data_IF_275996857626
#
_entry.id   IF_275996857626
#
_cell.length_a   1.000
_cell.length_b   1.000
_cell.length_c   1.000
_cell.angle_alpha   90.00
_cell.angle_beta   90.00
_cell.angle_gamma   90.00
#
_symmetry.space_group_name_H-M   'P 1'
#
loop_
_entity.id
_entity.type
_entity.pdbx_description
1 polymer ?
#
# COMPACT_ATOMS: atom_id res chain seq x y z
N UNK A 1 15.80 63.59 20.85
CA UNK A 1 14.82 63.11 19.85
C UNK A 1 15.65 61.66 19.06
N UNK A 2 14.63 60.59 19.67
CA UNK A 2 15.52 59.73 18.66
C UNK A 2 14.37 58.56 18.39
N UNK A 3 13.42 58.79 16.91
CA UNK A 3 12.54 57.76 16.43
C UNK A 3 13.59 57.37 15.11
N UNK A 4 13.52 55.58 15.01
CA UNK A 4 14.29 55.18 14.13
C UNK A 4 13.05 54.87 13.01
N UNK A 5 13.65 55.07 11.53
CA UNK A 5 12.49 54.19 10.50
C UNK A 5 12.64 52.99 10.18
N UNK A 6 11.27 51.92 10.33
CA UNK A 6 11.53 50.45 10.40
C UNK A 6 11.69 50.35 9.07
N UNK A 7 12.38 49.18 8.65
CA UNK A 7 12.46 48.04 7.82
C UNK A 7 11.21 47.58 8.10
N UNK A 8 10.58 46.87 6.73
CA UNK A 8 9.98 45.94 6.34
C UNK A 8 10.25 44.71 5.40
N UNK A 9 11.28 43.88 5.34
CA UNK A 9 11.43 43.04 4.94
C UNK A 9 10.66 41.36 4.69
N UNK A 10 9.44 41.39 3.68
CA UNK A 10 8.60 40.15 3.21
C UNK A 10 9.91 39.20 2.69
N UNK A 11 9.56 38.06 3.97
CA UNK A 11 10.09 36.82 3.78
C UNK A 11 8.41 36.39 3.16
N UNK A 12 8.99 36.03 1.73
CA UNK A 12 8.18 34.58 1.01
C UNK A 12 8.85 33.32 1.77
N UNK A 13 8.44 32.86 2.18
CA UNK A 13 8.42 31.33 2.35
C UNK A 13 7.81 30.54 1.74
N UNK A 14 8.46 29.88 0.91
CA UNK A 14 8.55 28.98 -0.24
C UNK A 14 7.86 27.40 0.57
N UNK A 15 7.04 27.07 0.28
CA UNK A 15 5.98 25.49 0.69
C UNK A 15 6.89 25.30 -0.65
N UNK A 16 7.56 23.98 0.92
CA UNK A 16 8.24 22.59 0.25
C UNK A 16 7.67 21.99 0.68
N UNK A 17 6.90 21.14 -0.62
CA UNK A 17 5.79 19.69 -0.11
C UNK A 17 7.12 18.43 0.44
N UNK A 18 6.73 18.30 1.45
CA UNK A 18 7.66 16.96 2.31
C UNK A 18 6.45 15.58 1.96
N UNK A 19 7.04 15.07 0.30
CA UNK A 19 7.13 13.97 0.60
C UNK A 19 7.85 13.12 1.67
N UNK A 20 6.54 12.36 2.38
CA UNK A 20 7.10 11.40 3.81
C UNK A 20 7.23 10.57 3.12
N UNK A 21 8.69 10.81 2.85
CA UNK A 21 10.04 8.83 2.41
C UNK A 21 9.58 7.71 3.48
N UNK A 22 8.80 7.52 3.61
CA UNK A 22 8.60 6.02 4.48
C UNK A 22 9.81 5.28 3.97
N UNK A 23 11.11 5.24 4.12
CA UNK A 23 11.91 4.04 4.48
C UNK A 23 12.20 4.11 5.74
N UNK A 24 12.14 2.83 6.39
CA UNK A 24 12.93 1.74 7.53
C UNK A 24 13.90 2.02 7.72
N UNK A 25 14.36 2.66 8.75
CA UNK A 25 15.66 2.45 9.46
C UNK A 25 15.55 1.88 11.00
N UNK A 26 15.16 0.63 11.53
CA UNK A 26 15.43 0.18 12.43
C UNK A 26 17.06 0.38 12.60
N UNK A 27 17.69 0.82 13.41
CA UNK A 27 18.81 0.88 14.31
C UNK A 27 18.99 1.16 15.45
N UNK A 28 19.17 0.33 16.20
CA UNK A 28 19.76 0.25 18.13
C UNK A 28 19.13 1.53 18.70
N UNK A 29 18.30 0.43 19.57
CA UNK A 29 18.10 1.12 21.01
C UNK A 29 18.55 -0.07 22.05
N UNK A 30 20.10 -0.38 22.39
CA UNK A 30 20.37 -0.96 23.07
C UNK A 30 20.23 -0.25 25.06
N UNK A 31 18.54 -0.89 25.54
CA UNK A 31 18.54 -0.22 27.03
C UNK A 31 18.80 -1.75 28.26
N UNK A 32 19.19 -1.61 29.02
CA UNK A 32 20.46 -2.75 29.60
C UNK A 32 18.83 -3.33 30.26
N UNK A 33 18.60 -4.84 30.11
CA UNK A 33 18.14 -5.39 30.78
C UNK A 33 18.63 -6.14 32.38
N UNK A 34 18.62 -5.59 33.55
CA UNK A 34 18.81 -5.77 34.48
C UNK A 34 18.63 -7.09 35.29
N UNK A 35 19.23 -8.13 35.70
CA UNK A 35 18.80 -9.01 36.46
C UNK A 35 17.40 -8.82 37.46
N UNK A 36 17.09 -10.59 37.60
CA UNK A 36 16.24 -11.05 38.47
C UNK A 36 16.25 -12.36 38.08
N UNK A 37 16.77 -13.13 38.84
CA UNK A 37 17.09 -14.51 38.74
C UNK A 37 16.10 -15.03 39.44
N UNK A 38 15.16 -16.28 39.23
CA UNK A 38 14.43 -16.90 40.07
C UNK A 38 13.73 -18.40 39.56
N UNK A 39 15.15 -19.52 39.48
CA UNK A 39 14.28 -20.74 40.48
C UNK A 39 12.83 -20.94 40.03
N UNK A 40 13.18 -22.19 38.97
CA UNK A 40 12.20 -23.44 39.11
C UNK A 40 13.00 -24.80 38.49
N UNK A 41 13.29 -25.50 39.50
CA UNK A 41 13.80 -27.33 39.13
C UNK A 41 12.99 -27.83 38.48
N UNK A 42 14.24 -28.50 37.86
CA UNK A 42 13.62 -29.79 36.72
C UNK A 42 12.64 -31.28 37.77
N UNK A 43 12.17 -31.60 36.64
CA UNK A 43 11.69 -33.39 37.04
C UNK A 43 12.18 -33.73 35.71
N UNK A 44 13.14 -34.55 35.59
CA UNK A 44 14.04 -35.93 34.95
C UNK A 44 12.38 -36.73 34.74
N UNK A 45 12.12 -37.17 33.58
CA UNK A 45 11.75 -38.63 32.92
C UNK A 45 11.80 -38.89 31.80
N UNK A 46 12.85 -39.92 31.12
CA UNK A 46 12.79 -40.88 30.23
C UNK A 46 13.62 -42.00 30.14
N UNK A 47 13.95 -43.37 29.52
CA UNK A 47 12.67 -43.73 28.75
C UNK A 47 11.82 -44.73 28.82
N UNK A 48 11.10 -45.73 28.19
CA UNK A 48 10.37 -46.73 27.65
C UNK A 48 8.74 -47.46 27.27
N UNK A 49 9.01 -47.73 26.00
CA UNK A 49 8.10 -48.36 25.33
C UNK A 49 6.76 -48.14 25.19
N UNK A 50 6.14 -48.33 23.85
CA UNK A 50 4.88 -48.18 23.62
C UNK A 50 4.66 -47.81 22.21
N UNK A 51 3.20 -48.65 22.04
CA UNK A 51 4.05 -49.30 20.38
C UNK A 51 3.58 -48.39 19.36
N UNK A 52 4.04 -48.95 17.90
CA UNK A 52 4.44 -48.33 16.24
C UNK A 52 2.74 -48.42 16.24
N UNK A 53 2.60 -47.26 15.85
CA UNK A 53 0.81 -47.00 14.92
C UNK A 53 1.24 -46.78 13.34
N UNK A 54 1.45 -47.65 12.91
CA UNK A 54 1.56 -47.45 11.34
C UNK A 54 0.38 -46.50 10.89
N UNK A 55 0.51 -45.38 10.37
CA UNK A 55 -0.43 -44.49 9.96
C UNK A 55 -0.52 -45.12 8.75
N UNK A 56 -2.02 -45.42 8.07
CA UNK A 56 -2.17 -45.19 6.58
C UNK A 56 -3.01 -44.40 6.16
N UNK A 57 -1.98 -43.21 5.96
CA UNK A 57 -2.38 -42.33 5.21
C UNK A 57 -3.05 -42.86 3.91
N UNK A 58 -4.15 -42.66 3.41
CA UNK A 58 -5.06 -42.66 2.75
C UNK A 58 -4.72 -41.27 2.02
N UNK A 59 -4.37 -40.99 0.61
CA UNK A 59 -3.91 -40.11 0.04
C UNK A 59 -5.49 -39.35 -0.23
N UNK A 60 -5.97 -38.07 0.15
CA UNK A 60 -7.41 -37.43 0.30
C UNK A 60 -7.18 -36.36 -1.14
N UNK A 61 -7.25 -37.29 -2.21
CA UNK A 61 -7.15 -36.58 -3.36
C UNK A 61 -7.82 -35.55 -3.16
N UNK A 62 -7.21 -33.69 -3.06
CA UNK A 62 -8.01 -32.69 -3.06
C UNK A 62 -8.39 -32.02 -4.07
N UNK A 63 -9.59 -32.15 -4.82
CA UNK A 63 -9.69 -32.00 -6.16
C UNK A 63 -9.41 -30.31 -6.61
N UNK A 64 -8.18 -30.21 -7.19
CA UNK A 64 -7.87 -29.07 -7.73
C UNK A 64 -8.58 -28.58 -8.50
N UNK A 65 -9.25 -27.38 -8.37
CA UNK A 65 -10.11 -26.50 -9.09
C UNK A 65 -9.12 -26.67 -10.51
N UNK A 66 -9.99 -26.90 -11.55
CA UNK A 66 -9.15 -27.36 -12.98
C UNK A 66 -8.83 -25.62 -13.59
N UNK A 67 -7.11 -26.25 -13.72
CA UNK A 67 -6.69 -25.30 -14.15
C UNK A 67 -6.91 -24.90 -16.26
N UNK A 68 -8.22 -23.90 -15.82
CA UNK A 68 -8.56 -23.90 -17.61
C UNK A 68 -6.92 -22.97 -17.82
N UNK A 69 -6.37 -23.70 -18.83
CA UNK A 69 -5.02 -22.97 -19.06
C UNK A 69 -5.01 -21.21 -19.34
N UNK A 70 -4.64 -20.82 -18.39
CA UNK A 70 -4.65 -19.33 -18.35
C UNK A 70 -3.05 -18.67 -19.07
N UNK A 71 -3.16 -18.40 -20.23
CA UNK A 71 -2.38 -17.71 -21.17
C UNK A 71 -2.55 -16.01 -20.36
N UNK A 72 -2.85 -15.74 -19.76
CA UNK A 72 -3.05 -14.92 -18.70
C UNK A 72 -1.68 -13.68 -18.22
N UNK A 73 -1.25 -12.95 -19.51
CA UNK A 73 -0.09 -12.17 -19.18
C UNK A 73 -1.14 -10.90 -17.45
N UNK A 74 -0.18 -10.52 -16.56
CA UNK A 74 -0.37 -9.94 -15.41
C UNK A 74 0.49 -9.19 -15.23
N UNK A 75 -0.01 -8.13 -14.76
CA UNK A 75 1.12 -6.79 -14.13
C UNK A 75 0.74 -6.73 -12.60
N UNK A 76 1.77 -6.54 -12.05
CA UNK A 76 1.80 -6.30 -10.54
C UNK A 76 2.36 -5.68 -10.44
N UNK A 77 1.52 -3.90 -9.37
CA UNK A 77 1.90 -2.94 -9.27
C UNK A 77 2.05 -2.66 -7.45
N UNK A 78 0.93 -3.21 -6.97
CA UNK A 78 0.85 -3.15 -5.50
C UNK A 78 2.51 -3.30 -4.82
N UNK A 79 3.20 -3.36 -4.70
CA UNK A 79 4.62 -3.78 -4.41
C UNK A 79 5.76 -3.62 -5.49
N UNK A 80 6.56 -4.32 -5.78
CA UNK A 80 7.59 -4.35 -6.89
C UNK A 80 6.91 -4.18 -8.09
N UNK A 81 7.18 -3.56 -9.34
CA UNK A 81 6.76 -3.97 -10.40
C UNK A 81 7.15 -5.50 -10.78
N UNK A 82 5.91 -6.26 -11.42
CA UNK A 82 6.18 -7.86 -11.20
C UNK A 82 5.32 -7.83 -13.27
N UNK A 83 5.87 -8.31 -13.78
CA UNK A 83 5.54 -9.29 -15.54
C UNK A 83 5.41 -10.34 -14.70
N UNK A 84 3.96 -11.31 -14.74
CA UNK A 84 3.73 -12.58 -14.85
C UNK A 84 3.49 -12.68 -16.42
N UNK A 85 3.77 -14.27 -16.83
CA UNK A 85 3.28 -14.79 -17.92
C UNK A 85 3.58 -16.22 -18.38
N UNK A 86 2.77 -17.05 -18.44
CA UNK A 86 2.63 -18.66 -18.29
C UNK A 86 3.38 -18.89 -16.57
N UNK A 87 3.04 -18.34 -15.98
CA UNK A 87 3.50 -18.39 -14.26
C UNK A 87 5.28 -18.33 -14.22
N UNK A 88 5.56 -17.10 -15.12
CA UNK A 88 7.07 -17.09 -14.62
C UNK A 88 7.03 -15.61 -14.96
N UNK A 89 7.74 -15.14 -13.75
CA UNK A 89 8.41 -13.84 -14.02
C UNK A 89 9.40 -13.10 -15.26
N UNK A 90 8.40 -12.28 -15.95
CA UNK A 90 9.26 -11.76 -16.77
C UNK A 90 9.77 -10.05 -16.91
N UNK A 91 9.68 -10.14 -15.58
CA UNK A 91 10.02 -8.30 -15.32
C UNK A 91 11.13 -8.00 -15.91
N UNK A 92 11.55 -6.55 -16.72
CA UNK A 92 12.39 -5.75 -17.40
C UNK A 92 14.04 -6.26 -15.86
N UNK A 93 14.70 -6.46 -16.25
CA UNK A 93 15.95 -6.70 -15.19
C UNK A 93 16.15 -5.16 -15.51
N UNK A 94 16.72 -4.65 -16.33
CA UNK A 94 17.55 -3.52 -16.48
C UNK A 94 16.45 -1.92 -15.74
N UNK A 95 17.15 -0.59 -14.88
CA UNK A 95 16.16 -0.28 -13.79
C UNK A 95 15.23 0.60 -14.92
N UNK A 96 16.29 1.45 -16.12
CA UNK A 96 15.48 2.25 -17.12
C UNK A 96 14.41 1.65 -17.42
N UNK A 97 14.62 0.63 -18.26
CA UNK A 97 13.66 -0.29 -19.11
C UNK A 97 12.28 -0.51 -17.83
N UNK A 98 12.78 -1.04 -16.84
CA UNK A 98 11.40 -1.51 -15.85
C UNK A 98 10.80 0.05 -15.90
N UNK A 99 11.25 1.16 -15.08
CA UNK A 99 10.76 2.35 -15.22
C UNK A 99 9.82 2.73 -16.25
N UNK A 100 10.66 2.58 -17.74
CA UNK A 100 9.47 3.45 -18.58
C UNK A 100 8.26 2.05 -18.78
N UNK A 101 8.45 0.63 -18.56
CA UNK A 101 6.93 0.07 -18.43
C UNK A 101 6.14 0.06 -17.29
N UNK A 102 6.89 0.27 -16.07
CA UNK A 102 5.78 1.46 -15.67
C UNK A 102 4.98 2.79 -16.06
N UNK A 103 5.91 3.45 -16.30
CA UNK A 103 4.97 4.83 -16.71
C UNK A 103 4.11 4.40 -17.55
N UNK A 104 4.71 3.38 -18.53
CA UNK A 104 3.43 2.52 -19.64
C UNK A 104 2.05 2.22 -18.70
N UNK A 105 2.27 1.28 -18.43
CA UNK A 105 1.53 0.71 -17.36
C UNK A 105 0.58 1.64 -16.44
N UNK A 106 0.66 2.80 -16.09
CA UNK A 106 0.20 3.91 -15.49
C UNK A 106 -0.68 4.65 -16.51
N UNK A 107 0.08 4.39 -17.25
CA UNK A 107 -0.84 5.41 -18.65
C UNK A 107 -1.28 4.25 -19.75
N UNK A 108 -1.56 3.20 -19.25
CA UNK A 108 -2.28 1.73 -20.39
C UNK A 108 -3.09 2.77 -20.92
N UNK A 109 -3.38 1.66 -21.71
CA UNK A 109 -4.31 2.87 -22.95
C UNK A 109 -4.26 3.89 -23.87
N UNK A 110 -3.22 4.52 -23.05
CA UNK A 110 -2.98 6.11 -23.39
C UNK A 110 -1.74 6.41 -24.36
N UNK A 111 -1.82 7.07 -25.53
CA UNK A 111 -0.71 7.43 -26.17
C UNK A 111 0.69 8.19 -24.83
N UNK A 112 1.85 7.98 -24.49
CA UNK A 112 2.44 8.79 -23.77
C UNK A 112 3.71 9.27 -24.63
N UNK A 113 3.74 10.71 -24.90
CA UNK A 113 4.55 11.30 -25.56
C UNK A 113 6.10 10.71 -25.54
N UNK A 114 7.11 10.58 -26.19
CA UNK A 114 8.61 10.74 -26.23
C UNK A 114 8.63 11.74 -24.96
N UNK A 115 8.43 12.92 -25.40
CA UNK A 115 8.58 13.74 -24.11
C UNK A 115 8.72 13.55 -22.75
N UNK A 116 7.35 12.97 -22.49
CA UNK A 116 6.87 12.72 -21.45
C UNK A 116 7.76 11.31 -20.95
N UNK A 117 7.90 10.64 -21.65
CA UNK A 117 9.02 9.90 -21.36
C UNK A 117 10.36 9.50 -21.02
N UNK A 118 11.12 11.29 -22.07
CA UNK A 118 11.80 11.32 -21.09
C UNK A 118 12.19 12.57 -19.76
N UNK A 119 11.40 13.06 -19.55
CA UNK A 119 11.17 13.33 -18.49
C UNK A 119 10.65 12.80 -17.44
N UNK A 120 10.13 11.80 -17.20
CA UNK A 120 9.67 10.69 -16.13
C UNK A 120 10.97 9.91 -16.03
N UNK A 121 12.21 9.74 -17.28
CA UNK A 121 13.53 8.87 -17.04
C UNK A 121 14.00 9.63 -16.51
N UNK A 122 14.11 11.09 -17.00
CA UNK A 122 15.86 12.18 -16.47
C UNK A 122 15.47 13.10 -15.95
N UNK A 123 14.36 13.66 -15.21
CA UNK A 123 14.09 14.38 -15.05
C UNK A 123 14.50 15.82 -15.61
N UNK A 124 15.33 16.83 -14.67
CA UNK A 124 16.22 17.48 -15.25
C UNK A 124 17.01 17.33 -15.81
N UNK A 125 17.82 16.42 -16.42
CA UNK A 125 19.17 16.34 -16.73
C UNK A 125 18.95 15.24 -17.83
N UNK A 126 18.23 15.50 -19.13
CA UNK A 126 18.55 14.46 -20.12
C UNK A 126 19.39 14.46 -20.79
N UNK A 127 20.12 13.46 -21.70
CA UNK A 127 21.48 13.43 -22.01
C UNK A 127 20.72 13.77 -23.67
N UNK A 128 21.93 14.48 -24.37
CA UNK A 128 21.87 15.02 -25.56
C UNK A 128 20.87 13.75 -26.46
N UNK A 129 21.33 12.31 -25.99
CA UNK A 129 20.71 11.21 -26.73
C UNK A 129 19.69 10.62 -25.96
N UNK A 130 18.66 11.51 -25.51
CA UNK A 130 17.66 10.85 -24.84
C UNK A 130 16.31 10.24 -25.70
N UNK A 131 16.62 11.25 -26.33
CA UNK A 131 15.47 10.25 -27.97
C UNK A 131 16.09 8.94 -28.18
N UNK A 132 17.46 8.28 -28.38
CA UNK A 132 17.74 7.75 -29.43
C UNK A 132 17.67 6.49 -28.02
N UNK A 133 17.99 6.79 -27.28
CA UNK A 133 18.09 5.94 -26.15
C UNK A 133 16.62 5.59 -25.33
N UNK A 134 15.63 6.24 -25.54
CA UNK A 134 14.17 5.86 -25.48
C UNK A 134 14.12 5.00 -26.07
N UNK A 135 14.13 5.35 -28.04
CA UNK A 135 13.87 4.00 -28.63
C UNK A 135 14.68 2.46 -28.34
N UNK A 136 15.87 3.26 -27.78
CA UNK A 136 16.44 1.63 -27.71
C UNK A 136 15.86 0.71 -26.60
N UNK A 137 15.36 1.84 -25.34
CA UNK A 137 14.42 0.83 -24.23
C UNK A 137 13.35 0.11 -25.03
N UNK A 138 12.66 1.48 -25.50
CA UNK A 138 11.46 0.36 -26.44
C UNK A 138 12.05 -1.02 -26.97
N UNK A 139 12.78 -0.81 -28.13
CA UNK A 139 12.85 -1.79 -29.20
C UNK A 139 13.29 -3.01 -27.44
N UNK A 140 13.90 -2.99 -26.48
CA UNK A 140 14.41 -3.87 -25.23
C UNK A 140 13.02 -4.08 -24.62
N UNK A 141 12.17 -3.33 -24.77
CA UNK A 141 10.37 -3.91 -24.19
C UNK A 141 9.94 -4.89 -25.11
N UNK A 142 9.93 -4.12 -26.44
CA UNK A 142 9.37 -5.30 -27.84
C UNK A 142 10.10 -6.39 -27.80
N UNK A 143 11.36 -6.62 -27.35
CA UNK A 143 12.00 -8.22 -27.57
C UNK A 143 11.45 -9.03 -26.34
N UNK A 144 11.44 -8.32 -25.20
CA UNK A 144 11.06 -9.10 -24.04
C UNK A 144 9.86 -9.59 -24.17
N UNK A 145 8.75 -8.87 -25.16
CA UNK A 145 7.13 -9.06 -25.12
C UNK A 145 7.30 -10.19 -25.90
N UNK A 146 7.09 -9.66 -27.20
CA UNK A 146 7.72 -10.83 -28.74
C UNK A 146 8.21 -12.13 -28.15
N UNK A 147 9.64 -11.76 -27.50
CA UNK A 147 10.29 -13.32 -27.05
C UNK A 147 9.38 -14.04 -25.65
N UNK A 148 8.72 -13.35 -25.18
CA UNK A 148 8.19 -14.38 -24.53
C UNK A 148 6.80 -14.64 -25.11
N UNK A 149 6.16 -14.16 -25.99
CA UNK A 149 4.80 -14.39 -26.52
C UNK A 149 3.69 -13.45 -25.74
N UNK A 150 4.24 -12.37 -25.17
CA UNK A 150 3.19 -11.39 -24.38
C UNK A 150 2.22 -11.16 -25.52
N UNK A 151 0.79 -11.02 -25.38
CA UNK A 151 -0.01 -10.58 -26.25
C UNK A 151 -1.06 -9.50 -25.79
N UNK A 152 -1.17 -8.31 -26.24
CA UNK A 152 -2.29 -7.52 -25.36
C UNK A 152 -3.51 -7.65 -25.85
N UNK A 153 -4.63 -7.03 -25.43
CA UNK A 153 -6.13 -7.18 -25.65
C UNK A 153 -6.09 -6.92 -27.45
N UNK A 154 -5.83 -6.46 -28.30
CA UNK A 154 -6.14 -6.87 -29.58
C UNK A 154 -4.87 -6.95 -31.00
N UNK A 155 -3.85 -7.67 -30.29
CA UNK A 155 -2.60 -7.96 -30.98
C UNK A 155 -0.92 -7.74 -30.26
N UNK A 156 -0.25 -6.50 -30.92
CA UNK A 156 1.08 -6.59 -30.58
C UNK A 156 0.55 -4.97 -28.81
N UNK A 157 1.07 -5.91 -27.72
CA UNK A 157 1.02 -4.78 -26.72
C UNK A 157 1.99 -3.79 -26.51
N UNK A 158 2.88 -3.58 -27.50
CA UNK A 158 3.46 -1.98 -27.32
C UNK A 158 3.38 -1.29 -28.99
N UNK A 159 2.79 -0.75 -29.22
CA UNK A 159 2.01 0.22 -30.47
C UNK A 159 3.06 1.64 -30.26
N UNK A 160 4.10 2.00 -31.31
CA UNK A 160 4.33 3.20 -31.64
C UNK A 160 2.79 4.03 -32.65
N UNK A 161 2.71 5.39 -31.58
CA UNK A 161 1.52 5.72 -32.25
C UNK A 161 2.20 7.42 -31.94
N UNK A 162 2.40 7.91 -33.30
CA UNK A 162 2.88 9.52 -33.03
C UNK A 162 2.13 10.10 -31.95
N UNK A 163 2.30 11.32 -31.30
CA UNK A 163 4.15 11.26 -31.27
C UNK A 163 4.84 10.57 -30.33
N UNK A 164 3.73 9.29 -29.92
CA UNK A 164 4.91 8.41 -28.81
C UNK A 164 4.36 6.72 -28.53
N UNK A 165 4.15 6.08 -27.40
CA UNK A 165 4.16 4.72 -27.55
C UNK A 165 2.95 4.63 -26.81
N UNK A 166 1.63 3.63 -26.76
CA UNK A 166 0.92 3.44 -26.30
C UNK A 166 1.18 1.75 -25.93
N UNK A 167 1.03 1.23 -24.66
CA UNK A 167 0.63 -0.06 -24.02
C UNK A 167 -0.73 -0.32 -24.02
N UNK A 168 -1.27 -1.53 -24.90
CA UNK A 168 -2.50 -2.16 -24.78
C UNK A 168 -2.56 -3.05 -23.80
N UNK A 169 -3.22 -2.94 -22.83
CA UNK A 169 -3.46 -4.02 -22.07
C UNK A 169 -4.76 -4.25 -21.84
N UNK A 170 -5.35 -4.97 -21.47
CA UNK A 170 -6.76 -5.34 -20.80
C UNK A 170 -6.91 -4.89 -19.57
N UNK A 171 -8.24 -4.34 -19.14
CA UNK A 171 -8.13 -4.02 -17.65
C UNK A 171 -7.84 -4.86 -16.64
N UNK A 172 -7.95 -6.39 -16.92
CA UNK A 172 -7.95 -7.34 -15.96
C UNK A 172 -6.50 -7.66 -15.99
N UNK A 173 -5.85 -7.74 -16.47
CA UNK A 173 -4.11 -7.63 -16.64
C UNK A 173 -3.69 -7.01 -15.74
N UNK A 174 -4.00 -5.92 -14.71
CA UNK A 174 -3.27 -4.72 -14.24
C UNK A 174 -3.93 -5.32 -13.25
N UNK A 175 -2.97 -5.36 -11.70
CA UNK A 175 -4.02 -5.50 -10.82
C UNK A 175 -4.53 -4.32 -10.19
N UNK A 176 -3.95 -3.07 -10.59
CA UNK A 176 -4.39 -1.36 -9.92
C UNK A 176 -6.17 -1.38 -10.57
N UNK A 177 -6.66 -1.95 -11.57
CA UNK A 177 -7.83 -1.75 -12.14
C UNK A 177 -8.43 -2.91 -11.47
N UNK A 178 -8.35 -4.27 -10.98
CA UNK A 178 -8.79 -5.38 -10.33
C UNK A 178 -8.89 -4.46 -8.79
N UNK A 179 -8.13 -4.06 -8.26
CA UNK A 179 -8.64 -3.45 -7.16
C UNK A 179 -9.47 -2.20 -7.09
N UNK A 180 -9.65 -1.31 -8.34
CA UNK A 180 -10.66 -0.35 -8.17
C UNK A 180 -11.86 -0.72 -8.13
N UNK A 181 -11.76 -1.63 -9.22
CA UNK A 181 -13.37 -2.17 -9.43
C UNK A 181 -13.81 -2.89 -8.27
N UNK A 182 -12.97 -3.47 -7.64
CA UNK A 182 -13.73 -4.61 -5.78
C UNK A 182 -13.89 -3.25 -4.99
N UNK A 183 -12.79 -2.24 -5.03
CA UNK A 183 -13.02 -0.97 -4.13
C UNK A 183 -14.72 -0.40 -4.34
N UNK A 184 -14.81 0.27 -5.42
CA UNK A 184 -15.83 0.43 -5.62
C UNK A 184 -17.10 -0.20 -5.56
N UNK A 185 -17.15 -1.50 -5.80
CA UNK A 185 -18.42 -2.31 -5.42
C UNK A 185 -18.58 -2.93 -3.84
N UNK A 186 -16.99 -2.83 -3.53
CA UNK A 186 -17.60 -2.91 -1.65
C UNK A 186 -17.80 -1.67 -1.36
N UNK A 187 -17.89 -0.44 -1.55
CA UNK A 187 -18.41 0.85 -1.24
C UNK A 187 -20.33 0.89 -1.96
N UNK A 188 -20.38 0.20 -2.96
CA UNK A 188 -21.30 -0.04 -3.14
C UNK A 188 -22.36 -0.89 -2.60
N UNK A 189 -21.59 -2.16 -1.86
CA UNK A 189 -22.20 -2.66 -1.12
C UNK A 189 -22.62 -2.43 0.51
N UNK A 190 -21.60 -1.41 1.14
CA UNK A 190 -21.43 -0.54 1.92
C UNK A 190 -22.50 0.18 2.15
N UNK A 191 -22.90 1.17 1.04
CA UNK A 191 -24.11 1.70 0.76
C UNK A 191 -25.58 1.12 0.77
N UNK A 192 -25.83 -0.32 1.07
CA UNK A 192 -26.92 -0.68 0.75
C UNK A 192 -27.09 -2.00 2.19
N UNK A 193 -26.21 -1.45 2.71
CA UNK A 193 -26.18 -2.43 4.35
C UNK A 193 -25.91 -3.60 4.45
N UNK A 194 -25.42 -3.88 2.71
CA UNK A 194 -24.65 -5.26 3.06
C UNK A 194 -23.24 -4.94 3.13
N UNK A 195 -23.22 -5.21 4.44
CA UNK A 195 -21.89 -5.39 5.45
C UNK A 195 -20.62 -6.38 5.52
N UNK A 196 -21.69 -7.93 5.77
CA UNK A 196 -20.46 -8.72 5.59
C UNK A 196 -20.07 -9.12 4.17
N UNK A 197 -20.68 -8.62 2.92
CA UNK A 197 -19.99 -8.68 1.47
C UNK A 197 -18.89 -7.41 1.38
N UNK A 198 -19.44 -6.76 1.72
CA UNK A 198 -18.53 -4.97 1.58
C UNK A 198 -17.35 -5.53 2.41
N UNK A 199 -17.87 -6.27 3.62
CA UNK A 199 -16.20 -6.57 4.57
C UNK A 199 -14.94 -7.22 3.58
N UNK A 200 -15.83 -8.40 3.08
CA UNK A 200 -14.81 -9.75 2.60
C UNK A 200 -14.67 -9.12 1.45
N UNK A 201 -15.12 -8.86 0.49
CA UNK A 201 -14.61 -7.95 -1.19
C UNK A 201 -13.63 -6.79 -0.71
N UNK A 202 -13.62 -5.99 0.40
CA UNK A 202 -12.72 -4.67 0.64
C UNK A 202 -11.36 -5.46 1.34
N UNK A 203 -11.76 -6.35 2.19
CA UNK A 203 -10.60 -7.36 2.54
C UNK A 203 -9.79 -8.13 1.60
N UNK A 204 -10.59 -9.05 0.34
CA UNK A 204 -9.65 -9.42 -0.53
C UNK A 204 -9.08 -8.53 -1.14
N UNK A 205 -9.76 -7.36 -1.87
CA UNK A 205 -8.97 -6.24 -2.23
C UNK A 205 -7.72 -5.43 -2.22
N UNK A 206 -7.73 -5.45 -0.76
CA UNK A 206 -6.58 -5.28 0.20
C UNK A 206 -5.30 -6.20 0.31
N UNK A 207 -5.84 -7.05 0.26
CA UNK A 207 -4.43 -8.43 0.12
C UNK A 207 -4.24 -8.15 -0.71
N UNK A 208 -4.21 -7.74 -1.78
CA UNK A 208 -3.09 -7.55 -3.35
C UNK A 208 -2.08 -6.65 -3.11
N UNK A 209 -2.07 -6.19 -1.74
CA UNK A 209 -1.41 -5.23 -1.49
C UNK A 209 -0.05 -5.53 -0.77
N UNK A 210 0.67 -5.91 -1.57
CA UNK A 210 2.32 -6.68 -0.90
C UNK A 210 3.41 -5.80 -0.10
N UNK A 211 3.50 -4.49 -0.51
CA UNK A 211 4.56 -3.36 0.10
C UNK A 211 3.72 -2.01 -0.82
N UNK A 212 4.91 -1.07 -0.77
CA UNK A 212 4.55 0.27 -1.30
C UNK A 212 4.56 -0.03 -2.87
N UNK A 213 3.52 1.06 -3.88
CA UNK A 213 3.35 0.47 -5.10
C UNK A 213 4.61 1.17 -5.99
N UNK A 214 5.39 0.52 -6.63
CA UNK A 214 6.18 0.11 -7.57
C UNK A 214 7.96 0.50 -7.02
N UNK A 215 7.89 -0.06 -5.64
CA UNK A 215 9.03 -0.26 -4.87
C UNK A 215 10.24 -0.69 -5.48
N UNK A 216 10.46 -1.45 -6.70
CA UNK A 216 11.11 -1.85 -7.19
C UNK A 216 11.42 -1.09 -8.67
N UNK A 217 11.05 0.14 -8.82
CA UNK A 217 11.15 1.18 -10.00
C UNK A 217 11.71 2.38 -9.10
N UNK A 218 12.68 3.20 -9.86
CA UNK A 218 13.33 4.61 -10.02
C UNK A 218 11.71 5.03 -10.53
N UNK A 219 11.30 6.25 -9.77
CA UNK A 219 10.48 6.99 -9.68
C UNK A 219 10.70 8.58 -10.37
N UNK A 220 10.31 9.00 -11.49
CA UNK A 220 10.28 10.32 -11.85
C UNK A 220 9.03 11.00 -11.32
N UNK A 221 8.39 12.17 -11.70
CA UNK A 221 7.31 13.28 -11.33
C UNK A 221 6.00 12.50 -11.35
N UNK A 222 6.04 11.85 -12.95
CA UNK A 222 4.62 11.20 -12.94
C UNK A 222 4.32 9.92 -12.01
N UNK A 223 4.77 8.62 -12.09
CA UNK A 223 5.18 7.51 -11.19
C UNK A 223 5.11 8.09 -9.50
N UNK A 224 5.68 9.01 -9.33
CA UNK A 224 5.49 9.51 -7.82
C UNK A 224 4.03 9.85 -7.57
N UNK A 225 3.77 10.78 -8.78
CA UNK A 225 2.16 10.80 -8.25
C UNK A 225 1.43 10.40 -8.45
N UNK A 226 1.35 9.23 -9.13
CA UNK A 226 0.86 7.84 -8.81
C UNK A 226 0.83 7.55 -7.60
N UNK A 227 2.15 6.71 -7.64
CA UNK A 227 2.14 6.30 -6.20
C UNK A 227 1.52 6.86 -5.15
N UNK A 228 1.46 8.33 -5.09
CA UNK A 228 0.73 9.04 -4.13
C UNK A 228 -0.68 8.36 -3.97
N UNK A 229 -1.17 8.45 -5.16
CA UNK A 229 -2.62 8.51 -5.75
C UNK A 229 -3.10 7.09 -5.33
N UNK A 230 -2.08 6.11 -5.29
CA UNK A 230 -2.70 4.74 -5.12
C UNK A 230 -2.66 4.40 -3.63
N UNK A 231 -1.77 5.12 -2.70
CA UNK A 231 -1.64 5.07 -1.47
C UNK A 231 -3.16 5.93 -0.86
N UNK A 232 -3.49 7.26 -1.20
CA UNK A 232 -4.87 7.56 -0.93
C UNK A 232 -5.94 6.56 -0.90
N UNK A 233 -6.09 5.57 -2.48
CA UNK A 233 -7.48 4.77 -2.47
C UNK A 233 -6.68 3.66 -1.79
N UNK A 234 -5.75 3.17 -1.08
CA UNK A 234 -5.95 2.13 0.20
C UNK A 234 -6.05 2.77 1.08
N UNK A 235 -5.92 4.01 1.46
CA UNK A 235 -6.42 4.58 2.89
C UNK A 235 -7.85 4.75 2.47
N UNK A 236 -8.19 5.01 1.55
CA UNK A 236 -9.94 4.92 1.18
C UNK A 236 -10.46 3.96 1.10
N UNK A 237 -9.89 2.93 1.11
CA UNK A 237 -10.15 1.05 1.09
C UNK A 237 -10.63 0.73 2.53
N UNK A 238 -9.03 1.16 2.99
CA UNK A 238 -9.24 0.66 4.46
C UNK A 238 -10.68 1.19 5.34
N UNK A 239 -10.31 2.54 4.98
CA UNK A 239 -12.06 3.62 5.72
C UNK A 239 -12.83 2.47 5.56
N UNK A 240 -13.42 2.74 4.39
CA UNK A 240 -14.69 1.46 3.72
C UNK A 240 -14.46 0.39 4.44
N UNK A 241 -13.50 -0.32 4.82
CA UNK A 241 -13.70 -1.96 5.13
C UNK A 241 -13.77 -1.88 6.73
N UNK A 242 -12.67 -1.11 7.30
CA UNK A 242 -13.10 -0.73 8.74
C UNK A 242 -14.59 -0.06 8.85
N UNK A 243 -15.21 0.38 8.27
CA UNK A 243 -17.27 1.26 8.50
C UNK A 243 -17.32 -0.33 7.91
N UNK A 244 -17.27 -1.30 7.43
CA UNK A 244 -17.90 -2.02 7.08
C UNK A 244 -18.08 -2.79 8.87
N UNK A 245 -16.90 -3.56 9.23
CA UNK A 245 -16.70 -4.31 10.36
C UNK A 245 -17.48 -3.58 11.58
N UNK A 246 -16.89 -2.63 11.54
CA UNK A 246 -18.27 -1.25 12.53
C UNK A 246 -19.74 -1.47 12.72
N UNK A 247 -20.28 -1.29 11.59
CA UNK A 247 -21.46 -1.38 11.45
C UNK A 247 -21.84 -3.42 11.31
N UNK A 248 -20.96 -3.86 11.82
CA UNK A 248 -21.15 -5.27 11.73
C UNK A 248 -21.24 -5.74 14.00
N UNK A 249 -20.58 -4.56 14.23
CA UNK A 249 -20.58 -4.75 15.70
C UNK A 249 -19.11 -5.27 16.04
N UNK A 250 -18.31 -5.47 15.53
CA UNK A 250 -17.22 -6.88 15.27
C UNK A 250 -16.13 -5.43 16.03
N UNK A 251 -16.36 -4.37 16.68
CA UNK A 251 -14.96 -3.64 17.72
C UNK A 251 -14.04 -4.40 18.49
N UNK A 252 -14.42 -5.13 19.00
CA UNK A 252 -13.36 -6.23 19.69
C UNK A 252 -12.36 -6.42 18.84
N UNK A 253 -12.79 -6.96 17.70
CA UNK A 253 -12.18 -8.19 16.79
C UNK A 253 -11.08 -6.78 15.83
N UNK A 254 -11.68 -5.57 15.72
CA UNK A 254 -10.77 -4.52 14.87
C UNK A 254 -9.93 -3.80 15.55
N UNK A 255 -9.56 -4.18 17.35
CA UNK A 255 -8.53 -3.47 18.32
C UNK A 255 -7.46 -3.69 17.40
N UNK A 256 -7.16 -4.95 16.91
CA UNK A 256 -5.39 -5.28 16.55
C UNK A 256 -5.20 -4.73 15.51
N UNK A 257 -6.17 -4.60 14.48
CA UNK A 257 -5.67 -4.34 12.75
C UNK A 257 -6.12 -2.74 12.93
N UNK A 258 -6.37 -1.91 13.77
CA UNK A 258 -6.44 -0.59 13.78
C UNK A 258 -5.17 -0.13 14.40
N UNK A 259 -4.74 -0.82 15.83
CA UNK A 259 -3.59 -0.65 16.04
C UNK A 259 -2.32 -0.78 14.92
N UNK A 260 -2.39 -1.20 14.19
CA UNK A 260 -1.96 -1.61 13.07
C UNK A 260 -1.88 -0.32 12.12
N UNK A 261 -2.54 0.36 11.79
CA UNK A 261 -3.24 1.27 11.04
C UNK A 261 -2.81 2.96 11.65
N UNK A 262 -3.17 2.88 12.62
CA UNK A 262 -2.60 3.90 13.51
C UNK A 262 -1.35 4.16 13.31
N UNK A 263 -0.55 3.06 13.58
CA UNK A 263 1.11 2.53 13.59
C UNK A 263 1.74 3.41 12.04
N UNK A 264 0.82 3.25 11.33
CA UNK A 264 1.07 2.92 9.76
C UNK A 264 1.07 4.56 9.21
N UNK A 265 -0.02 5.05 9.71
CA UNK A 265 -1.04 6.08 9.38
C UNK A 265 -1.10 7.12 11.03
N UNK A 266 0.23 7.36 11.68
CA UNK A 266 0.19 8.17 13.05
C UNK A 266 -0.79 9.61 12.74
N UNK A 267 -0.67 10.25 11.57
CA UNK A 267 -1.60 11.23 11.14
C UNK A 267 -2.52 11.27 10.76
N UNK A 268 -3.53 9.85 10.82
CA UNK A 268 -4.51 10.44 10.13
C UNK A 268 -5.80 10.15 11.59
N UNK A 269 -6.75 11.40 12.17
CA UNK A 269 -6.99 11.46 12.62
C UNK A 269 -8.35 10.42 12.95
N UNK A 270 -8.86 9.87 11.91
CA UNK A 270 -9.93 9.34 11.69
C UNK A 270 -9.66 7.68 12.39
N UNK A 271 -7.99 6.96 11.91
CA UNK A 271 -8.54 5.89 12.38
C UNK A 271 -8.10 5.95 14.00
N UNK A 272 -7.58 6.99 14.33
CA UNK A 272 -7.20 7.19 15.75
C UNK A 272 -8.69 7.00 16.23
N UNK A 273 -9.72 7.93 15.76
CA UNK A 273 -11.13 7.81 16.36
C UNK A 273 -11.52 6.64 16.35
N UNK A 274 -11.65 6.23 14.97
CA UNK A 274 -12.50 5.15 15.59
C UNK A 274 -11.68 3.51 16.55
N UNK A 275 -10.09 3.93 16.43
CA UNK A 275 -9.70 2.89 17.93
C UNK A 275 -10.61 3.29 18.72
N UNK A 276 -10.03 4.51 19.19
CA UNK A 276 -10.66 5.01 20.56
C UNK A 276 -12.01 4.75 20.70
N UNK A 277 -13.09 4.80 19.66
CA UNK A 277 -14.53 4.77 19.70
C UNK A 277 -14.66 2.88 20.10
N UNK A 278 -13.47 2.23 19.35
CA UNK A 278 -13.34 0.61 19.50
C UNK A 278 -13.04 0.60 20.92
N UNK A 279 -12.47 0.52 21.56
CA UNK A 279 -11.53 0.80 23.03
C UNK A 279 -12.69 0.89 23.53
N UNK A 280 -13.39 2.18 23.67
CA UNK A 280 -14.14 2.71 24.58
C UNK A 280 -15.64 1.38 24.59
N UNK A 281 -15.81 1.21 23.77
CA UNK A 281 -16.98 -0.36 23.58
C UNK A 281 -16.59 -1.49 24.13
N UNK A 282 -15.52 -2.11 24.00
CA UNK A 282 -14.48 -2.80 24.50
C UNK A 282 -14.47 -2.70 25.77
N UNK A 283 -14.66 -1.69 26.76
CA UNK A 283 -14.51 -1.28 28.18
C UNK A 283 -13.33 -1.43 28.38
N UNK A 284 -12.35 -0.95 27.56
CA UNK A 284 -10.69 -0.44 27.22
C UNK A 284 -11.00 0.72 27.71
N UNK A 285 -10.93 1.51 28.92
CA UNK A 285 -11.27 3.04 29.02
C UNK A 285 -10.11 3.19 29.00
N UNK A 286 -9.08 2.98 29.87
CA UNK A 286 -8.28 3.26 29.97
C UNK A 286 -6.78 3.26 28.84
N UNK A 287 -7.15 2.35 28.00
CA UNK A 287 -6.39 2.37 26.78
C UNK A 287 -7.01 3.01 25.55
N UNK A 288 -8.36 3.36 25.59
CA UNK A 288 -8.90 4.42 24.93
C UNK A 288 -8.09 5.90 25.02
N UNK A 289 -8.34 5.96 25.94
CA UNK A 289 -7.45 7.21 26.77
C UNK A 289 -6.24 7.56 26.57
N UNK A 290 -5.36 6.49 26.65
CA UNK A 290 -3.91 6.24 26.23
C UNK A 290 -3.76 6.56 24.73
N UNK A 291 -4.47 6.12 23.88
CA UNK A 291 -4.41 6.23 22.24
C UNK A 291 -5.17 7.92 21.66
N UNK A 292 -5.88 8.82 22.60
CA UNK A 292 -5.82 9.95 22.66
C UNK A 292 -5.08 10.29 22.66
N UNK A 293 -4.23 10.43 23.96
CA UNK A 293 -3.13 11.11 24.31
C UNK A 293 -1.98 10.93 23.01
N UNK A 294 -1.83 9.56 23.23
CA UNK A 294 -0.60 9.31 22.01
C UNK A 294 -0.75 10.28 20.90
N UNK A 295 -2.21 10.25 19.70
CA UNK A 295 -2.99 11.08 19.18
C UNK A 295 -2.30 12.63 19.27
N UNK A 296 -3.05 13.08 20.40
CA UNK A 296 -2.46 15.06 20.78
C UNK A 296 -0.96 14.97 21.17
N UNK A 297 -0.29 14.05 21.53
CA UNK A 297 0.97 14.35 21.39
C UNK A 297 1.73 14.16 20.13
N UNK A 298 1.31 13.60 19.24
CA UNK A 298 1.52 12.83 17.36
C UNK A 298 1.46 14.29 17.13
N UNK A 299 -0.02 15.00 16.63
CA UNK A 299 -0.07 16.08 16.03
C UNK A 299 0.26 17.16 16.49
N UNK A 300 0.45 17.88 17.82
CA UNK A 300 1.24 18.85 18.52
C UNK A 300 2.95 18.64 17.95
N UNK A 301 3.53 17.37 17.95
CA UNK A 301 4.84 17.50 17.61
C UNK A 301 5.16 17.25 16.24
N UNK A 302 4.45 17.18 15.00
CA UNK A 302 4.75 16.99 13.96
C UNK A 302 3.94 18.28 12.86
N UNK A 303 2.55 18.30 13.51
CA UNK A 303 2.34 19.62 12.78
C UNK A 303 1.87 20.55 13.82
N UNK A 304 2.16 20.82 15.34
CA UNK A 304 1.82 21.97 15.75
C UNK A 304 -0.01 22.20 16.30
N UNK A 305 -0.33 21.41 15.73
CA UNK A 305 -1.93 21.32 16.24
C UNK A 305 -2.66 20.82 17.62
N UNK A 306 -3.78 20.93 17.99
CA UNK A 306 -4.75 19.99 18.60
C UNK A 306 -5.43 19.12 18.03
N UNK A 307 -6.00 18.01 18.23
CA UNK A 307 -6.89 17.02 18.03
C UNK A 307 -8.24 17.72 17.50
N UNK A 308 -8.63 17.10 16.27
CA UNK A 308 -10.03 17.63 16.20
C UNK A 308 -10.94 17.75 17.13
N UNK A 309 -12.26 18.77 17.16
CA UNK A 309 -13.10 18.59 17.47
C UNK A 309 -14.06 17.24 17.70
N UNK A 310 -13.94 16.78 16.47
CA UNK A 310 -14.89 15.79 16.61
C UNK A 310 -14.17 14.47 18.07
N UNK A 311 -12.58 14.21 17.61
CA UNK A 311 -11.33 13.32 18.77
C UNK A 311 -11.70 14.13 19.64
N UNK A 312 -11.97 15.12 20.07
CA UNK A 312 -11.87 15.61 21.78
C UNK A 312 -13.42 15.48 22.15
N UNK A 313 -14.59 15.21 21.63
CA UNK A 313 -15.50 14.83 21.52
C UNK A 313 -16.00 13.11 22.38
N UNK A 314 -15.24 12.88 21.25
CA UNK A 314 -14.58 11.18 21.78
C UNK A 314 -14.47 11.12 23.13
N UNK A 315 -13.53 11.57 23.04
CA UNK A 315 -12.57 11.63 23.96
C UNK A 315 -13.68 11.87 25.56
N UNK A 316 -14.19 12.79 25.46
CA UNK A 316 -15.27 13.09 26.63
C UNK A 316 -16.61 12.33 26.65
N UNK A 317 -16.93 11.31 25.54
CA UNK A 317 -17.87 10.49 25.57
C UNK A 317 -17.10 9.20 26.48
N UNK A 318 -16.05 8.92 26.46
CA UNK A 318 -15.38 7.69 27.01
C UNK A 318 -15.06 8.71 28.29
N UNK A 319 -14.89 9.51 28.54
CA UNK A 319 -14.76 9.61 30.07
C UNK A 319 -15.71 9.44 30.83
N UNK A 320 -17.20 9.95 30.28
CA UNK A 320 -18.60 9.87 30.93
C UNK A 320 -19.52 8.58 30.43
N UNK A 321 -18.73 7.52 29.90
CA UNK A 321 -19.27 6.27 30.31
C UNK A 321 -18.42 5.43 31.43
N UNK A 322 -19.17 6.09 32.23
CA UNK A 322 -18.93 5.28 33.71
C UNK A 322 -20.23 5.34 34.78
#
# INVERSE_FOLDING_TARGET
>A
MIIRKPQAARRVSRFRMAVVDYNLRYEGCTLGFGRLAGYFPGIFNDPGSGPRVVATSHPVESKSPSLRTVRVTRFEIFGGLTVWHQGRDRTPSPPKVRQMLALLLVQSNRVVHVDTIIDELWDTEPPASAVTTTQTYVYQLRKLIGGAGLVGSSGELLVTQSPGYLLRVDPDQVDETAFRARVARGRGLLAHGRHEEASALLREALAGWVGSPLSNVTRGRLLSAHVVHLEELRIAALMAWVEAQFALGRHRDLIADLRALVTEHPLNEWFHGRLIEALGRAGRRSEALLAYQTLRTTLADELGLDPSAEIQALQRTVLRSA
#
